data_IF_361768520669
#
_entry.id   IF_361768520669
#
_cell.length_a   1.000
_cell.length_b   1.000
_cell.length_c   1.000
_cell.angle_alpha   90.00
_cell.angle_beta   90.00
_cell.angle_gamma   90.00
#
_symmetry.space_group_name_H-M   'P 1'
#
loop_
_entity.id
_entity.type
_entity.pdbx_description
1 polymer ?
#
# COMPACT_ATOMS: atom_id res chain seq x y z
N UNK A 1 23.74 21.62 -20.68
CA UNK A 1 22.43 21.41 -19.59
C UNK A 1 21.61 20.03 -21.11
N UNK A 2 21.81 18.53 -19.83
CA UNK A 2 21.11 17.55 -20.49
C UNK A 2 19.22 17.89 -20.27
N UNK A 3 18.78 18.05 -20.98
CA UNK A 3 17.07 18.04 -20.49
C UNK A 3 17.02 16.53 -20.28
N UNK A 4 16.69 16.10 -18.31
CA UNK A 4 15.81 15.15 -18.06
C UNK A 4 14.81 14.98 -19.23
N UNK A 5 14.68 13.82 -20.11
CA UNK A 5 13.35 13.84 -20.03
C UNK A 5 12.69 13.25 -19.14
N UNK A 6 11.28 13.69 -18.74
CA UNK A 6 10.23 13.71 -17.52
C UNK A 6 10.12 11.93 -17.58
N UNK A 7 10.33 11.82 -16.23
CA UNK A 7 10.16 10.03 -16.22
C UNK A 7 8.52 9.25 -16.04
N UNK A 8 7.28 10.80 -15.88
CA UNK A 8 6.26 10.74 -15.89
C UNK A 8 5.86 11.84 -14.78
N UNK A 9 4.45 11.49 -14.29
CA UNK A 9 3.81 12.62 -13.59
C UNK A 9 4.13 12.65 -12.39
N UNK A 10 4.65 12.06 -11.75
CA UNK A 10 5.25 11.77 -10.27
C UNK A 10 6.96 11.73 -10.08
N UNK A 11 7.51 12.18 -11.21
CA UNK A 11 8.95 12.91 -11.14
C UNK A 11 9.01 13.36 -9.73
N UNK A 12 10.40 13.16 -9.05
CA UNK A 12 10.28 13.39 -7.71
C UNK A 12 9.16 13.45 -6.88
N UNK A 13 8.55 12.69 -7.16
CA UNK A 13 7.62 12.53 -5.57
C UNK A 13 8.50 10.46 -5.02
N UNK A 14 8.78 10.95 -3.84
CA UNK A 14 9.51 9.65 -3.21
C UNK A 14 8.27 9.28 -2.32
N UNK A 15 7.85 7.98 -2.28
CA UNK A 15 7.38 7.23 -1.44
C UNK A 15 7.75 6.06 -0.85
N UNK A 16 7.67 5.93 0.34
CA UNK A 16 7.84 4.79 1.04
C UNK A 16 6.60 3.59 1.53
N UNK A 17 7.02 3.06 0.79
CA UNK A 17 5.94 1.35 0.73
C UNK A 17 6.60 0.34 1.35
N UNK A 18 5.22 0.12 2.88
CA UNK A 18 5.62 -0.79 3.67
C UNK A 18 4.73 -1.76 3.51
N UNK A 19 4.13 -2.17 2.46
CA UNK A 19 2.79 -2.91 2.06
C UNK A 19 3.31 -4.20 1.58
N UNK A 20 2.12 -5.11 1.74
CA UNK A 20 2.75 -6.42 1.62
C UNK A 20 1.35 -7.77 0.43
N UNK A 21 1.38 -8.12 0.01
CA UNK A 21 0.77 -9.04 -0.72
C UNK A 21 -0.31 -8.12 -1.89
N UNK A 22 -0.79 -7.84 -2.25
CA UNK A 22 -1.83 -7.50 -3.20
C UNK A 22 -2.06 -5.81 -3.42
N UNK A 23 -2.93 -5.89 -2.49
CA UNK A 23 -3.52 -4.45 -2.80
C UNK A 23 -2.34 -3.12 -2.84
N UNK A 24 -1.85 -2.95 -1.63
CA UNK A 24 -0.66 -2.03 -1.75
C UNK A 24 0.51 -2.01 -2.59
N UNK A 25 1.03 -2.96 -2.64
CA UNK A 25 2.13 -3.57 -3.84
C UNK A 25 1.53 -3.07 -5.12
N UNK A 26 0.45 -3.53 -5.73
CA UNK A 26 -0.67 -2.66 -6.72
C UNK A 26 -0.83 -1.31 -7.14
N UNK A 27 -1.04 -0.60 -5.97
CA UNK A 27 -0.63 0.72 -5.73
C UNK A 27 0.49 1.54 -5.86
N UNK A 28 1.24 1.10 -5.26
CA UNK A 28 2.62 1.40 -5.23
C UNK A 28 3.50 1.04 -6.77
N UNK A 29 3.35 0.14 -7.11
CA UNK A 29 4.02 0.22 -8.77
C UNK A 29 3.41 1.14 -9.67
N UNK A 30 1.94 1.33 -9.50
CA UNK A 30 1.06 2.36 -10.23
C UNK A 30 1.69 3.65 -10.19
N UNK A 31 2.04 3.84 -9.07
CA UNK A 31 2.59 5.03 -8.55
C UNK A 31 4.15 5.22 -9.14
N UNK A 32 4.81 4.03 -9.00
CA UNK A 32 6.38 4.01 -10.05
C UNK A 32 6.41 3.64 -11.11
N UNK A 33 5.23 3.36 -11.53
CA UNK A 33 4.94 3.13 -12.99
C UNK A 33 4.64 4.87 -13.75
N UNK A 34 4.08 5.80 -12.94
CA UNK A 34 3.79 7.35 -12.92
C UNK A 34 5.27 8.43 -12.96
N UNK A 35 6.08 7.50 -12.60
CA UNK A 35 7.89 8.02 -12.07
C UNK A 35 7.96 8.39 -10.74
N UNK A 36 7.28 7.87 -9.72
CA UNK A 36 7.51 8.27 -8.27
C UNK A 36 8.79 7.09 -8.18
N UNK A 37 9.74 7.65 -7.31
CA UNK A 37 10.87 6.94 -6.58
C UNK A 37 10.31 6.12 -5.16
N UNK A 38 10.04 5.17 -5.84
CA UNK A 38 9.41 4.00 -4.95
C UNK A 38 10.55 2.86 -3.88
N UNK A 39 10.46 3.46 -2.95
CA UNK A 39 11.43 2.86 -2.07
C UNK A 39 10.44 1.59 -1.11
N UNK A 40 10.41 0.29 -1.08
CA UNK A 40 9.86 -0.89 -0.81
C UNK A 40 10.52 -1.56 0.20
N UNK A 41 10.03 -1.16 1.36
CA UNK A 41 10.66 -1.90 2.90
C UNK A 41 10.34 -3.17 3.00
N UNK A 42 10.80 -4.25 3.44
CA UNK A 42 10.64 -5.77 3.55
C UNK A 42 11.10 -6.30 4.49
N UNK A 43 10.67 -7.33 5.04
CA UNK A 43 11.36 -7.85 6.19
C UNK A 43 12.50 -8.86 5.87
N UNK A 44 13.64 -9.60 6.58
CA UNK A 44 14.68 -9.87 6.58
C UNK A 44 13.84 -11.76 5.56
N UNK A 45 12.26 -12.26 5.75
CA UNK A 45 11.82 -13.17 4.85
C UNK A 45 11.54 -12.34 3.49
N UNK A 46 11.36 -11.17 3.24
CA UNK A 46 11.10 -10.32 1.97
C UNK A 46 9.39 -10.49 2.00
N UNK A 47 9.01 -9.86 1.07
CA UNK A 47 7.41 -10.24 0.94
C UNK A 47 6.98 -11.12 0.52
N UNK A 48 5.95 -11.79 0.65
CA UNK A 48 4.85 -13.17 0.47
C UNK A 48 4.93 -13.39 -1.07
N UNK A 49 5.11 -12.18 -1.79
CA UNK A 49 5.05 -11.85 -3.19
C UNK A 49 6.10 -12.47 -3.89
N UNK A 50 7.23 -12.63 -3.38
CA UNK A 50 8.60 -13.20 -3.82
C UNK A 50 8.38 -14.84 -3.75
N UNK A 51 7.48 -15.05 -2.74
CA UNK A 51 7.09 -16.71 -3.28
C UNK A 51 5.93 -17.36 -3.74
N UNK A 52 4.75 -16.24 -4.17
CA UNK A 52 3.53 -16.38 -4.64
C UNK A 52 3.93 -16.63 -6.64
N UNK A 53 3.24 -18.11 -6.28
CA UNK A 53 3.33 -18.24 -8.27
C UNK A 53 4.25 -18.95 -8.42
N UNK A 54 4.36 -19.18 -9.91
CA UNK A 54 5.65 -19.83 -10.70
C UNK A 54 7.06 -18.84 -10.39
N UNK A 55 7.89 -19.62 -9.97
CA UNK A 55 9.50 -18.83 -10.25
C UNK A 55 10.38 -19.16 -10.75
N UNK A 56 10.79 -18.64 -12.16
CA UNK A 56 12.30 -19.40 -12.70
C UNK A 56 13.55 -19.21 -11.38
N UNK A 57 13.84 -18.12 -10.47
CA UNK A 57 14.36 -18.17 -9.59
C UNK A 57 14.07 -17.85 -8.09
N UNK A 58 14.59 -18.32 -7.41
CA UNK A 58 14.22 -18.12 -6.07
C UNK A 58 13.96 -16.66 -5.61
N UNK A 59 12.75 -16.14 -4.71
CA UNK A 59 12.47 -15.13 -4.91
C UNK A 59 12.05 -13.90 -5.46
N UNK A 60 11.81 -15.10 -6.79
CA UNK A 60 11.59 -13.99 -8.22
C UNK A 60 10.07 -14.54 -8.88
N UNK A 61 9.39 -14.76 -7.99
CA UNK A 61 8.11 -15.15 -8.33
C UNK A 61 7.35 -14.09 -9.14
N UNK A 62 6.23 -14.89 -9.98
CA UNK A 62 5.54 -14.06 -10.61
C UNK A 62 4.77 -12.88 -9.98
N UNK A 63 4.90 -12.80 -8.79
CA UNK A 63 4.10 -12.46 -8.13
C UNK A 63 4.84 -10.96 -8.06
N UNK A 64 6.07 -11.14 -7.66
CA UNK A 64 7.46 -10.12 -7.32
C UNK A 64 7.75 -9.16 -8.74
N UNK A 65 7.73 -10.26 -9.90
CA UNK A 65 7.72 -9.72 -10.88
C UNK A 65 7.21 -8.48 -11.55
N UNK A 66 5.85 -8.39 -11.05
CA UNK A 66 4.54 -8.00 -11.50
C UNK A 66 5.01 -6.46 -10.83
N UNK A 67 4.85 -7.07 -9.43
CA UNK A 67 4.42 -5.44 -8.42
C UNK A 67 5.38 -5.30 -8.46
N UNK A 68 6.31 -5.73 -8.32
CA UNK A 68 7.95 -5.06 -7.62
C UNK A 68 8.24 -4.60 -9.17
N UNK A 69 7.95 -3.91 -9.63
CA UNK A 69 8.34 -3.07 -10.96
C UNK A 69 8.44 -1.75 -10.70
N UNK A 70 9.71 -1.17 -11.05
CA UNK A 70 9.65 0.38 -11.02
C UNK A 70 9.75 0.95 -9.27
N UNK A 71 10.42 -0.42 -8.56
CA UNK A 71 10.55 -0.47 -7.09
C UNK A 71 12.41 -0.71 -6.95
N UNK A 72 12.22 0.26 -5.54
CA UNK A 72 13.95 -0.38 -5.00
C UNK A 72 13.30 -1.06 -3.71
N UNK A 73 14.18 -1.72 -3.47
CA UNK A 73 13.79 -2.75 -2.44
C UNK A 73 14.94 -2.27 -0.98
N UNK A 74 14.61 -2.48 -0.31
CA UNK A 74 15.70 -2.18 1.10
C UNK A 74 15.08 -3.34 2.45
N UNK A 75 15.66 -3.75 2.98
CA UNK A 75 15.28 -4.83 4.08
C UNK A 75 15.90 -3.79 5.47
N UNK A 76 14.09 -3.81 6.05
CA UNK A 76 14.39 -3.55 8.02
C UNK A 76 13.77 -4.29 8.59
N UNK A 77 14.31 -4.89 9.53
CA UNK A 77 13.24 -4.99 10.90
C UNK A 77 13.24 -4.41 11.74
N UNK A 78 11.41 -3.79 11.63
CA UNK A 78 11.33 -2.80 12.08
C UNK A 78 10.79 -3.16 13.84
N UNK A 79 11.18 -4.67 14.20
CA UNK A 79 11.49 -4.80 15.57
C UNK A 79 12.31 -4.77 16.29
N UNK A 80 13.28 -5.02 15.57
CA UNK A 80 14.89 -4.60 16.20
C UNK A 80 15.36 -3.12 16.42
N UNK A 81 15.72 -2.46 17.62
CA UNK A 81 15.91 -1.00 17.59
C UNK A 81 16.98 -0.05 16.48
N UNK A 82 17.75 -1.16 16.16
CA UNK A 82 18.96 -0.77 15.04
C UNK A 82 18.27 -0.24 13.78
N UNK A 83 17.54 -0.61 13.81
CA UNK A 83 16.55 -0.44 12.28
C UNK A 83 16.02 0.85 12.57
N UNK A 84 15.38 1.37 13.99
CA UNK A 84 14.68 2.54 14.06
C UNK A 84 15.61 3.40 13.61
N UNK A 85 16.37 4.20 13.70
CA UNK A 85 17.50 5.51 13.54
C UNK A 85 17.44 5.51 11.85
N UNK A 86 17.48 4.51 10.93
CA UNK A 86 17.79 4.58 9.92
C UNK A 86 16.38 4.54 8.92
N UNK A 87 15.37 3.68 9.81
CA UNK A 87 14.23 4.25 8.77
C UNK A 87 13.59 5.50 9.13
N UNK A 88 13.72 6.13 10.70
CA UNK A 88 13.31 7.19 10.51
C UNK A 88 13.90 8.48 9.36
N UNK A 89 14.98 8.50 9.21
CA UNK A 89 15.97 9.34 8.48
C UNK A 89 15.11 8.86 6.99
N UNK A 90 14.61 7.78 6.90
CA UNK A 90 13.68 7.45 5.39
C UNK A 90 12.90 8.04 5.06
N UNK A 91 11.72 8.34 6.71
CA UNK A 91 10.83 8.92 6.38
C UNK A 91 10.71 10.53 6.59
N UNK A 92 12.02 10.89 7.07
CA UNK A 92 11.88 12.13 7.18
C UNK A 92 12.17 12.75 5.60
N UNK A 93 12.35 12.23 4.50
CA UNK A 93 12.63 12.30 3.35
C UNK A 93 11.80 12.13 2.15
N UNK A 94 10.10 11.66 2.82
CA UNK A 94 9.34 11.02 2.09
C UNK A 94 8.42 11.91 1.88
N UNK A 95 7.32 11.94 0.79
CA UNK A 95 6.30 12.64 0.44
C UNK A 95 5.12 11.60 0.75
N UNK A 96 5.44 10.45 0.11
CA UNK A 96 4.57 9.52 0.66
C UNK A 96 4.72 8.35 1.78
N UNK A 97 4.17 8.02 2.38
CA UNK A 97 3.95 6.79 3.42
C UNK A 97 2.99 6.02 3.09
N UNK A 98 3.20 4.60 2.82
CA UNK A 98 2.31 3.42 2.50
C UNK A 98 1.98 2.38 3.05
N UNK A 99 1.29 2.12 3.80
CA UNK A 99 1.65 0.51 4.42
C UNK A 99 -0.23 -0.13 4.58
N UNK A 100 -0.22 -1.25 4.55
CA UNK A 100 -1.66 -2.05 4.74
C UNK A 100 -1.47 -3.08 5.85
N UNK A 101 -1.00 -2.48 7.56
CA UNK A 101 -0.79 -3.29 8.47
C UNK A 101 -2.13 -2.93 9.49
N UNK A 102 -2.22 -3.59 10.09
CA UNK A 102 -3.60 -3.88 10.73
C UNK A 102 -3.39 -2.57 11.93
N UNK A 103 -4.29 -1.27 12.80
CA UNK A 103 -3.63 -0.31 13.42
C UNK A 103 -2.86 -0.99 14.59
N UNK A 104 -3.28 -1.87 15.22
CA UNK A 104 -2.99 -2.63 16.37
C UNK A 104 -1.37 -2.80 16.37
N UNK A 105 -0.85 -3.07 14.74
CA UNK A 105 0.06 -3.85 14.66
C UNK A 105 1.45 -2.32 14.09
N UNK A 106 0.58 -1.74 13.49
CA UNK A 106 0.99 -0.27 13.23
C UNK A 106 2.03 0.27 14.64
N UNK A 107 0.82 0.48 15.24
CA UNK A 107 0.78 1.07 16.52
C UNK A 107 1.84 0.72 17.27
N UNK A 108 2.28 -0.80 17.86
CA UNK A 108 3.71 -1.48 18.33
C UNK A 108 4.62 -1.16 16.89
N UNK A 109 4.63 -1.20 15.85
CA UNK A 109 5.68 -0.69 15.35
C UNK A 109 6.46 0.57 14.93
N UNK A 110 5.28 1.65 15.86
CA UNK A 110 5.97 2.49 15.93
C UNK A 110 5.53 3.56 14.37
N UNK A 111 4.69 2.54 13.48
CA UNK A 111 4.15 3.49 11.87
C UNK A 111 3.11 3.49 12.36
N UNK A 112 1.92 4.04 13.42
CA UNK A 112 0.91 5.24 13.08
C UNK A 112 1.36 6.49 13.00
N UNK A 113 -0.31 7.19 12.66
CA UNK A 113 0.20 8.33 12.09
C UNK A 113 0.64 9.57 12.89
N UNK A 114 0.22 9.31 14.06
CA UNK A 114 0.79 9.86 15.11
C UNK A 114 2.33 10.03 15.23
N UNK A 115 3.08 8.84 15.12
CA UNK A 115 4.46 8.85 14.68
C UNK A 115 4.84 8.84 14.10
N UNK A 116 4.08 9.31 12.84
CA UNK A 116 4.98 9.30 11.23
C UNK A 116 5.09 10.53 11.09
N UNK A 117 3.85 11.45 11.51
CA UNK A 117 3.42 12.51 11.31
C UNK A 117 4.32 13.66 12.07
N UNK A 118 5.16 13.12 13.55
CA UNK A 118 5.97 13.93 14.18
C UNK A 118 7.59 13.62 13.55
N UNK A 119 7.53 12.95 12.54
CA UNK A 119 9.03 12.84 11.97
C UNK A 119 8.53 13.95 10.12
N UNK A 120 7.82 13.53 9.67
CA UNK A 120 7.62 14.44 8.60
C UNK A 120 5.84 15.08 8.85
N UNK A 121 5.94 16.25 8.76
CA UNK A 121 4.54 17.00 9.16
C UNK A 121 3.72 16.91 7.78
N UNK A 122 4.68 16.89 6.88
CA UNK A 122 3.64 17.10 5.82
C UNK A 122 3.24 16.02 4.80
N UNK A 123 3.81 15.15 5.55
CA UNK A 123 4.00 13.65 4.85
C UNK A 123 2.21 13.16 4.66
N UNK A 124 1.74 12.18 3.41
CA UNK A 124 0.95 11.59 3.05
C UNK A 124 0.56 10.47 3.86
N UNK A 125 -0.10 10.27 4.69
CA UNK A 125 0.02 9.06 4.95
C UNK A 125 -1.26 8.48 4.68
N UNK A 126 -0.88 6.88 3.97
CA UNK A 126 -2.47 6.25 3.31
C UNK A 126 -1.97 5.16 4.02
N UNK A 127 -2.83 4.71 4.83
CA UNK A 127 -3.26 3.17 5.14
C UNK A 127 -4.32 2.56 4.59
N UNK A 128 -4.06 1.06 4.18
CA UNK A 128 -5.36 0.31 3.57
C UNK A 128 -5.51 -0.74 4.50
N UNK A 129 -6.79 -1.00 5.13
CA UNK A 129 -7.07 -1.59 6.30
C UNK A 129 -8.16 -2.57 5.63
N UNK A 130 -8.64 -4.12 6.14
CA UNK A 130 -9.65 -4.31 5.54
C UNK A 130 -10.91 -4.03 5.97
N UNK A 131 -10.95 -3.42 6.85
CA UNK A 131 -12.30 -2.67 7.76
C UNK A 131 -12.24 -1.88 8.51
N UNK A 132 -13.11 -0.98 8.93
CA UNK A 132 -12.84 0.58 9.44
C UNK A 132 -12.27 0.49 10.96
N UNK A 133 -11.77 1.09 11.46
CA UNK A 133 -11.26 1.10 12.67
C UNK A 133 -12.12 0.69 14.14
N UNK A 134 -13.27 1.86 13.75
CA UNK A 134 -14.70 1.33 14.66
C UNK A 134 -15.44 0.72 14.93
N UNK A 135 -15.29 -0.13 13.82
CA UNK A 135 -16.16 -1.73 13.58
C UNK A 135 -15.63 -2.40 14.34
N UNK A 136 -16.72 -3.89 14.34
CA UNK A 136 -16.87 -5.25 15.32
C UNK A 136 -15.55 -5.65 14.24
N UNK A 137 -15.18 -5.48 13.14
CA UNK A 137 -14.19 -6.23 12.15
C UNK A 137 -12.89 -5.23 12.16
N UNK A 138 -12.51 -4.40 13.35
CA UNK A 138 -10.89 -3.71 12.79
C UNK A 138 -10.37 -4.64 13.29
N UNK A 139 -10.28 -5.24 13.62
CA UNK A 139 -9.23 -6.03 14.36
C UNK A 139 -8.73 -7.66 13.39
N UNK A 140 -9.72 -7.79 12.70
CA UNK A 140 -9.80 -9.45 11.91
C UNK A 140 -8.95 -9.17 10.42
N UNK A 141 -8.58 -10.66 10.29
CA UNK A 141 -7.49 -10.22 8.90
C UNK A 141 -8.72 -9.91 7.81
N UNK A 142 -8.24 -9.35 6.82
CA UNK A 142 -9.28 -8.92 5.57
C UNK A 142 -7.92 -9.92 4.30
N UNK A 143 -8.95 -10.28 3.86
CA UNK A 143 -8.03 -11.17 2.45
C UNK A 143 -9.21 -10.93 1.39
N UNK A 144 -8.86 -10.55 0.37
CA UNK A 144 -9.89 -10.36 -1.35
C UNK A 144 -10.81 -11.33 -0.78
N UNK A 145 -11.07 -12.16 -0.85
CA UNK A 145 -12.12 -13.61 -1.03
C UNK A 145 -13.83 -13.13 0.36
N UNK A 146 -12.81 -12.37 1.66
CA UNK A 146 -13.20 -12.29 2.72
C UNK A 146 -13.93 -10.91 2.50
N UNK A 147 -13.41 -10.06 1.50
CA UNK A 147 -14.12 -8.67 1.25
C UNK A 147 -14.83 -8.87 0.46
N UNK A 148 -14.95 -9.54 -0.34
CA UNK A 148 -15.76 -10.23 -1.75
C UNK A 148 -17.43 -10.43 -0.67
N UNK A 149 -17.30 -11.27 0.20
CA UNK A 149 -18.50 -11.74 0.93
C UNK A 149 -18.77 -10.89 1.78
N UNK A 150 -17.50 -9.95 2.15
CA UNK A 150 -18.47 -9.30 3.48
C UNK A 150 -19.14 -7.89 2.88
N UNK A 151 -18.39 -7.73 1.74
CA UNK A 151 -19.19 -6.55 0.47
C UNK A 151 -20.21 -6.82 -0.23
N UNK A 152 -21.05 -7.86 -0.27
CA UNK A 152 -22.11 -8.57 -0.88
C UNK A 152 -21.96 -9.13 -2.30
N UNK A 153 -20.33 -8.59 -3.01
CA UNK A 153 -20.25 -9.40 -4.29
C UNK A 153 -19.97 -10.57 -4.71
N UNK A 154 -20.45 -11.39 -3.40
CA UNK A 154 -20.41 -12.81 -3.58
C UNK A 154 -21.70 -13.21 -4.23
N UNK A 155 -22.52 -12.70 -3.18
CA UNK A 155 -24.28 -12.82 -3.03
C UNK A 155 -24.58 -12.38 -4.66
N UNK A 156 -24.13 -11.13 -4.75
CA UNK A 156 -24.33 -10.51 -6.59
C UNK A 156 -24.22 -11.77 -7.71
N UNK A 157 -23.28 -12.09 -7.61
CA UNK A 157 -22.92 -13.12 -8.20
C UNK A 157 -24.02 -14.25 -8.37
N UNK A 158 -24.08 -14.93 -6.84
CA UNK A 158 -25.29 -15.77 -6.87
C UNK A 158 -26.65 -15.10 -7.62
N UNK A 159 -27.01 -14.08 -7.67
CA UNK A 159 -28.18 -13.28 -7.88
C UNK A 159 -27.78 -13.98 -10.09
N UNK A 160 -26.97 -13.82 -10.96
CA UNK A 160 -27.07 -14.48 -11.57
C UNK A 160 -27.31 -15.96 -12.20
N UNK A 161 -25.66 -16.50 -10.92
CA UNK A 161 -25.52 -17.78 -11.01
C UNK A 161 -26.01 -19.14 -10.53
N UNK A 162 -27.33 -18.59 -9.50
CA UNK A 162 -28.15 -19.37 -8.85
C UNK A 162 -27.76 -19.72 -7.75
N UNK A 163 -26.30 -19.36 -7.32
CA UNK A 163 -25.58 -19.99 -6.05
C UNK A 163 -24.43 -18.57 -5.51
N UNK A 164 -24.18 -17.94 -4.16
CA UNK A 164 -22.73 -17.35 -4.45
C UNK A 164 -21.81 -17.65 -4.48
N UNK A 165 -20.70 -17.09 -5.48
CA UNK A 165 -19.50 -17.50 -6.24
C UNK A 165 -18.96 -15.90 -5.42
N UNK A 166 -17.36 -16.44 -5.78
CA UNK A 166 -16.08 -15.17 -5.81
C UNK A 166 -15.92 -14.84 -7.23
N UNK A 167 -15.50 -13.26 -7.32
CA UNK A 167 -14.45 -13.52 -9.02
C UNK A 167 -13.96 -14.16 -8.70
N UNK A 168 -12.95 -14.53 -10.03
CA UNK A 168 -12.20 -15.35 -10.29
C UNK A 168 -10.92 -14.38 -10.54
N UNK A 169 -10.72 -13.60 -9.56
CA UNK A 169 -9.62 -12.89 -9.74
C UNK A 169 -9.57 -11.86 -8.41
N UNK A 170 -8.52 -11.14 -7.74
CA UNK A 170 -8.47 -10.55 -6.57
C UNK A 170 -8.80 -9.18 -6.62
N UNK A 171 -10.20 -9.35 -7.45
CA UNK A 171 -10.97 -7.93 -7.21
C UNK A 171 -11.21 -6.70 -6.17
N UNK A 172 -11.34 -7.22 -5.19
CA UNK A 172 -11.31 -6.44 -4.11
C UNK A 172 -9.80 -5.49 -3.92
N UNK A 173 -8.53 -6.50 -3.43
CA UNK A 173 -7.48 -6.02 -3.89
C UNK A 173 -6.74 -5.21 -4.76
N UNK A 174 -7.37 -5.36 -5.75
CA UNK A 174 -7.01 -4.37 -7.35
C UNK A 174 -7.96 -2.84 -7.12
N UNK A 175 -8.78 -3.30 -6.97
CA UNK A 175 -10.14 -2.08 -6.74
C UNK A 175 -9.64 -0.90 -5.21
N UNK A 176 -9.60 -1.54 -4.35
CA UNK A 176 -8.82 -0.71 -3.44
C UNK A 176 -7.46 -0.34 -3.44
N UNK A 177 -6.79 -1.02 -4.38
CA UNK A 177 -5.18 -0.59 -4.67
C UNK A 177 -4.99 0.62 -5.66
N UNK A 178 -6.13 0.39 -6.81
CA UNK A 178 -5.99 1.37 -7.55
C UNK A 178 -6.70 2.60 -7.20
N UNK A 179 -8.32 2.83 -6.22
CA UNK A 179 -8.69 3.90 -5.28
C UNK A 179 -7.27 4.48 -4.68
N UNK A 180 -6.82 3.75 -4.07
CA UNK A 180 -5.29 4.13 -3.25
C UNK A 180 -4.60 4.74 -3.87
N UNK A 181 -4.30 4.63 -5.12
CA UNK A 181 -2.85 5.28 -5.85
C UNK A 181 -3.71 6.41 -6.29
N UNK A 182 -5.27 6.31 -6.60
CA UNK A 182 -5.71 8.19 -7.30
C UNK A 182 -6.00 8.96 -5.86
N UNK A 183 -6.26 8.28 -4.76
CA UNK A 183 -6.38 9.30 -3.29
C UNK A 183 -4.65 9.91 -3.42
N UNK A 184 -3.78 8.67 -3.15
CA UNK A 184 -2.78 9.41 -2.85
C UNK A 184 -2.32 10.59 -4.12
N UNK A 185 -2.59 10.60 -5.32
CA UNK A 185 -2.19 11.63 -6.70
C UNK A 185 -2.88 12.74 -6.12
N UNK A 186 -3.99 12.56 -5.43
CA UNK A 186 -5.20 13.74 -5.46
C UNK A 186 -4.58 14.45 -4.36
N UNK A 187 -3.77 13.51 -3.34
CA UNK A 187 -3.41 14.05 -2.31
C UNK A 187 -2.23 15.30 -2.65
N UNK A 188 -1.25 14.65 -3.75
CA UNK A 188 -0.45 15.52 -4.04
C UNK A 188 -0.42 16.76 -4.99
N UNK A 189 -1.58 16.61 -5.10
CA UNK A 189 -2.00 17.98 -5.85
C UNK A 189 -2.71 18.97 -4.89
N UNK A 190 -1.65 19.79 -4.00
CA UNK A 190 -2.59 20.78 -2.68
C UNK A 190 -3.52 21.79 -3.60
N UNK A 191 -4.36 21.43 -3.35
CA UNK A 191 -5.53 22.42 -4.10
C UNK A 191 -5.83 23.86 -3.41
N UNK A 192 -5.15 24.87 -4.03
CA UNK A 192 -4.58 26.39 -3.26
C UNK A 192 -6.24 26.77 -2.81
N UNK A 193 -7.11 25.85 -2.12
CA UNK A 193 -8.27 25.80 -1.52
C UNK A 193 -7.89 25.13 0.07
N UNK A 194 -7.18 25.96 0.60
CA UNK A 194 -7.72 25.73 2.16
C UNK A 194 -8.50 24.56 2.56
N UNK A 195 -8.62 23.97 3.10
CA UNK A 195 -8.77 22.54 3.79
C UNK A 195 -9.60 21.54 4.08
N UNK A 196 -9.14 20.90 2.91
CA UNK A 196 -9.13 19.12 2.91
C UNK A 196 -8.03 18.43 3.31
N UNK A 197 -8.51 18.06 4.47
CA UNK A 197 -8.67 16.59 5.50
C UNK A 197 -9.05 15.69 4.53
N UNK A 198 -7.95 14.96 3.93
CA UNK A 198 -8.34 13.81 3.26
C UNK A 198 -9.42 12.62 4.33
N UNK A 199 -10.52 12.23 4.90
CA UNK A 199 -10.58 11.24 5.65
C UNK A 199 -10.00 10.06 5.56
N UNK A 200 -9.46 9.74 6.51
CA UNK A 200 -9.11 8.45 6.14
C UNK A 200 -9.85 7.63 5.47
N UNK A 201 -8.90 6.88 4.62
CA UNK A 201 -10.53 5.90 3.10
C UNK A 201 -10.45 4.73 4.40
N UNK A 202 -11.77 4.84 4.89
CA UNK A 202 -12.41 2.98 5.21
C UNK A 202 -12.76 2.57 4.12
N UNK A 203 -12.05 1.62 3.58
CA UNK A 203 -12.87 0.68 2.73
C UNK A 203 -14.36 -0.46 3.62
N UNK A 204 -15.21 0.15 2.87
CA UNK A 204 -16.54 -0.46 3.07
C UNK A 204 -16.28 -1.86 3.50
#
# INVERSE_FOLDING_TARGET
MTTQIPRGPLQGVKVIDLTTVMLGPFCTQILGEMGADVIKIETPEGDVNRWTGAARSPGMSTGQLIKGRNKKSIIFNLKVPEARAPFEKLIETADVFVHNIRPRAAARLRIDYDTISKLRPDIIYASATGFGEDGPYADKPAYDDLIQAASGIASLYGRVTGSPKYAPSVMADKTTGLFLSNYIVMALFPVSYTHLTLPTIYSV
#
